data_IF_364651252309
#
_entry.id   IF_364651252309
#
_cell.length_a   1.000
_cell.length_b   1.000
_cell.length_c   1.000
_cell.angle_alpha   90.00
_cell.angle_beta   90.00
_cell.angle_gamma   90.00
#
_symmetry.space_group_name_H-M   'P 1'
#
loop_
_entity.id
_entity.type
_entity.pdbx_description
1 polymer ?
#
# COMPACT_ATOMS: atom_id res chain seq x y z
N UNK A 1 -22.45 -7.16 30.26
CA UNK A 1 -22.83 -8.55 29.53
C UNK A 1 -21.29 -8.61 29.07
N UNK A 2 -20.53 -9.48 29.02
CA UNK A 2 -19.70 -9.94 28.36
C UNK A 2 -19.98 -10.50 27.14
N UNK A 3 -19.11 -9.74 25.70
CA UNK A 3 -19.36 -9.75 24.21
C UNK A 3 -18.34 -10.58 24.30
N UNK A 4 -18.11 -11.91 24.10
CA UNK A 4 -16.93 -12.49 23.37
C UNK A 4 -16.61 -12.39 22.27
N UNK A 5 -15.23 -11.72 22.25
CA UNK A 5 -14.40 -11.03 20.68
C UNK A 5 -14.05 -12.65 19.91
N UNK A 6 -15.28 -13.42 18.93
CA UNK A 6 -14.97 -14.17 18.30
C UNK A 6 -14.06 -13.47 17.32
N UNK A 7 -12.72 -13.53 17.48
CA UNK A 7 -11.68 -13.70 16.40
C UNK A 7 -11.52 -15.00 15.83
N UNK A 8 -12.72 -15.15 14.41
CA UNK A 8 -12.41 -15.75 13.81
C UNK A 8 -11.57 -16.12 12.60
N UNK A 9 -10.02 -16.64 13.23
CA UNK A 9 -9.12 -16.33 11.55
C UNK A 9 -9.70 -17.58 10.90
N UNK A 10 -10.62 -17.09 10.03
CA UNK A 10 -10.74 -18.20 8.45
C UNK A 10 -8.85 -18.40 8.31
N UNK A 11 -8.47 -19.72 8.70
CA UNK A 11 -7.46 -20.22 8.08
C UNK A 11 -7.98 -21.29 6.84
N UNK A 12 -8.69 -20.29 5.79
CA UNK A 12 -8.66 -20.98 4.53
C UNK A 12 -7.45 -21.79 4.08
N UNK A 13 -7.53 -23.16 4.37
CA UNK A 13 -6.74 -24.39 3.71
C UNK A 13 -7.59 -24.53 2.03
N UNK A 14 -6.77 -23.70 1.17
CA UNK A 14 -7.50 -24.09 0.36
C UNK A 14 -6.57 -25.79 -0.26
N UNK A 15 -7.31 -26.47 -0.27
CA UNK A 15 -7.18 -27.73 -0.55
C UNK A 15 -7.40 -27.84 -1.59
N UNK A 16 -6.60 -27.96 -3.30
CA UNK A 16 -6.57 -27.97 -4.22
C UNK A 16 -6.51 -29.33 -4.25
N UNK A 17 -8.14 -29.94 -4.53
CA UNK A 17 -7.96 -31.35 -4.91
C UNK A 17 -7.72 -31.52 -6.56
N UNK A 18 -6.82 -31.74 -7.01
CA UNK A 18 -6.18 -31.92 -8.52
C UNK A 18 -7.01 -33.29 -8.95
N UNK A 19 -7.24 -33.56 -9.32
CA UNK A 19 -8.24 -35.19 -10.59
C UNK A 19 -6.90 -35.74 -10.86
N UNK A 20 -7.07 -36.80 -10.58
CA UNK A 20 -5.62 -37.91 -10.46
C UNK A 20 -5.63 -38.00 -12.56
N UNK A 21 -5.04 -38.18 -13.06
CA UNK A 21 -4.86 -38.36 -14.44
C UNK A 21 -3.94 -39.53 -14.64
N UNK A 22 -5.04 -40.33 -15.44
CA UNK A 22 -4.96 -41.14 -15.71
C UNK A 22 -3.59 -41.79 -16.15
N UNK A 23 -2.98 -43.12 -15.96
CA UNK A 23 -1.57 -43.61 -15.89
C UNK A 23 -1.81 -44.09 -17.60
N UNK A 24 -1.04 -44.16 -18.33
CA UNK A 24 -0.70 -44.57 -19.88
C UNK A 24 1.23 -45.24 -19.82
N UNK A 25 0.64 -46.90 -19.91
CA UNK A 25 2.26 -47.64 -19.63
C UNK A 25 2.68 -46.94 -20.57
N UNK A 26 4.39 -47.64 -20.07
CA UNK A 26 5.61 -47.60 -20.84
C UNK A 26 6.06 -48.68 -21.70
N UNK A 27 6.50 -48.50 -22.45
CA UNK A 27 7.48 -49.37 -22.84
C UNK A 27 8.98 -49.22 -21.96
N UNK A 28 9.84 -50.56 -22.03
CA UNK A 28 10.89 -50.93 -21.25
C UNK A 28 11.91 -50.42 -21.78
N UNK A 29 13.20 -50.20 -20.99
CA UNK A 29 14.39 -50.49 -20.72
C UNK A 29 15.41 -50.31 -22.14
N UNK A 30 16.36 -49.01 -21.63
CA UNK A 30 17.53 -49.15 -21.66
C UNK A 30 18.97 -48.48 -20.81
N UNK A 31 19.70 -49.34 -20.31
CA UNK A 31 20.62 -49.46 -19.55
C UNK A 31 21.14 -47.86 -19.44
N UNK A 32 21.62 -47.17 -18.32
CA UNK A 32 22.21 -46.00 -18.69
C UNK A 32 22.94 -46.06 -17.16
N UNK A 33 24.52 -46.26 -17.50
CA UNK A 33 25.71 -45.62 -16.61
C UNK A 33 25.15 -45.31 -15.35
N UNK A 34 26.40 -45.96 -14.15
CA UNK A 34 26.11 -45.09 -12.95
C UNK A 34 27.03 -44.23 -12.86
N UNK A 35 26.87 -42.71 -13.31
CA UNK A 35 27.49 -41.52 -12.76
C UNK A 35 27.50 -41.35 -11.54
N UNK A 36 28.76 -41.19 -10.72
CA UNK A 36 28.98 -40.38 -9.35
C UNK A 36 27.94 -39.18 -9.39
N UNK A 37 26.70 -39.49 -9.01
CA UNK A 37 26.60 -38.11 -8.10
C UNK A 37 27.36 -37.08 -7.09
N UNK A 38 27.53 -36.12 -7.37
CA UNK A 38 28.32 -35.46 -7.23
C UNK A 38 27.20 -35.01 -5.31
N UNK A 39 27.46 -34.46 -4.60
CA UNK A 39 26.65 -33.84 -3.37
C UNK A 39 26.23 -32.95 -4.39
N UNK A 40 24.93 -32.44 -4.32
CA UNK A 40 24.31 -31.03 -4.22
C UNK A 40 24.96 -30.52 -2.84
N UNK A 41 25.88 -29.46 -3.27
CA UNK A 41 25.81 -28.49 -2.40
C UNK A 41 24.91 -27.88 -2.38
N UNK A 42 24.36 -28.15 -0.74
CA UNK A 42 22.80 -27.04 -0.30
C UNK A 42 23.59 -25.87 0.02
N UNK A 43 23.23 -25.25 -1.20
CA UNK A 43 23.09 -23.86 -1.24
C UNK A 43 22.56 -23.71 0.20
N UNK A 44 23.28 -23.00 1.18
CA UNK A 44 22.75 -22.57 2.42
C UNK A 44 21.75 -21.46 2.24
N UNK A 45 20.24 -21.64 2.72
CA UNK A 45 19.46 -20.78 3.07
C UNK A 45 20.25 -19.48 3.11
N UNK A 46 20.50 -18.54 2.17
CA UNK A 46 21.11 -17.04 3.01
C UNK A 46 20.21 -16.15 3.29
N UNK A 47 19.91 -15.89 4.41
CA UNK A 47 18.48 -15.03 4.89
C UNK A 47 19.47 -13.78 4.72
N UNK A 48 18.78 -12.18 4.26
CA UNK A 48 19.52 -11.33 4.46
C UNK A 48 18.31 -10.16 5.44
N UNK A 49 18.50 -9.02 6.07
CA UNK A 49 18.02 -8.41 6.90
C UNK A 49 18.31 -7.05 6.11
N UNK A 50 17.50 -6.25 5.61
CA UNK A 50 17.31 -5.06 5.23
C UNK A 50 17.05 -3.58 6.07
N UNK A 51 17.35 -3.20 6.41
CA UNK A 51 16.61 -1.60 6.70
C UNK A 51 16.32 -0.85 5.70
N UNK A 52 15.42 -0.15 5.15
CA UNK A 52 15.26 0.70 4.05
C UNK A 52 14.27 1.97 4.58
N UNK A 53 15.38 3.18 4.40
CA UNK A 53 14.28 4.93 4.50
C UNK A 53 13.88 4.64 3.31
N UNK A 54 12.71 4.19 2.56
CA UNK A 54 12.33 4.76 1.34
C UNK A 54 12.04 6.14 1.04
N UNK A 55 11.59 6.60 1.73
CA UNK A 55 11.29 8.39 2.34
C UNK A 55 11.30 9.06 3.38
N UNK A 56 12.37 9.92 3.30
CA UNK A 56 12.32 11.18 4.11
C UNK A 56 12.28 12.40 3.60
N UNK A 57 10.89 12.82 3.63
CA UNK A 57 10.32 14.19 2.32
C UNK A 57 10.14 15.23 2.86
N UNK A 58 10.05 16.95 2.38
CA UNK A 58 9.43 17.98 2.95
C UNK A 58 9.12 17.80 1.37
N UNK A 59 7.93 18.09 1.30
CA UNK A 59 6.94 18.65 0.31
C UNK A 59 6.02 19.81 0.03
N UNK A 60 6.14 20.62 -0.95
CA UNK A 60 5.28 21.39 -1.12
C UNK A 60 4.15 21.01 -2.41
N UNK A 61 3.24 21.45 -1.70
CA UNK A 61 1.78 21.29 -2.59
C UNK A 61 0.64 22.22 -3.03
N UNK A 62 0.22 21.87 -4.10
CA UNK A 62 -1.01 22.40 -4.69
C UNK A 62 -2.10 21.39 -4.82
N UNK A 63 -3.44 21.93 -4.47
CA UNK A 63 -4.20 20.96 -4.36
C UNK A 63 -5.53 21.71 -5.17
N UNK A 64 -6.21 20.43 -5.79
CA UNK A 64 -7.39 21.13 -7.04
C UNK A 64 -8.40 20.16 -6.83
N UNK A 65 -9.63 20.11 -6.39
CA UNK A 65 -10.77 19.19 -6.35
C UNK A 65 -11.64 19.89 -7.24
N UNK A 66 -12.27 18.70 -8.31
CA UNK A 66 -13.46 18.71 -8.85
C UNK A 66 -15.25 18.50 -7.90
N UNK A 67 -15.91 19.17 -8.42
CA UNK A 67 -17.40 18.49 -7.44
C UNK A 67 -17.10 18.97 -6.19
N UNK A 68 -17.41 20.20 -6.18
CA UNK A 68 -16.99 20.27 -3.84
C UNK A 68 -17.86 20.66 -3.13
N UNK A 69 -19.15 20.29 -3.47
CA UNK A 69 -20.14 21.06 -3.13
C UNK A 69 -21.14 19.62 -2.81
N UNK A 70 -20.73 18.23 -2.96
CA UNK A 70 -21.39 17.04 -2.92
C UNK A 70 -21.34 16.79 -0.93
N UNK A 71 -22.09 16.73 -0.56
CA UNK A 71 -22.24 16.77 1.16
C UNK A 71 -21.69 15.06 1.54
N UNK A 72 -21.82 14.41 0.39
CA UNK A 72 -21.62 12.90 1.13
C UNK A 72 -20.22 12.42 0.43
N UNK A 73 -19.39 13.45 0.78
CA UNK A 73 -17.44 13.35 0.71
C UNK A 73 -16.96 13.67 1.95
N UNK A 74 -16.55 12.98 2.28
CA UNK A 74 -15.53 13.75 3.42
C UNK A 74 -15.05 14.81 3.01
N UNK A 75 -14.61 15.43 4.04
CA UNK A 75 -13.97 17.06 4.74
C UNK A 75 -12.34 17.15 3.88
N UNK A 76 -12.07 16.46 3.45
CA UNK A 76 -10.89 16.38 2.80
C UNK A 76 -10.52 16.28 1.41
N UNK A 77 -12.08 16.01 0.90
CA UNK A 77 -12.37 16.10 -0.29
C UNK A 77 -13.35 17.64 -0.70
N UNK A 78 -13.45 18.13 0.49
CA UNK A 78 -14.31 19.89 0.09
C UNK A 78 -13.18 20.86 0.20
N UNK A 79 -12.10 20.54 0.43
CA UNK A 79 -10.36 21.70 0.59
C UNK A 79 -10.90 22.43 -1.09
N UNK A 80 -10.38 23.63 -0.80
CA UNK A 80 -10.51 24.79 -1.66
C UNK A 80 -9.10 24.75 -2.52
N UNK A 81 -8.49 25.34 -3.11
CA UNK A 81 -7.05 25.07 -3.70
C UNK A 81 -6.00 25.76 -2.58
N UNK A 82 -5.54 24.69 -2.19
CA UNK A 82 -4.41 25.21 -0.88
C UNK A 82 -3.11 24.82 -1.15
N UNK A 83 -2.02 25.67 -0.69
CA UNK A 83 -1.10 25.82 -0.41
C UNK A 83 -0.39 24.87 0.86
N UNK A 84 -0.12 23.45 0.61
CA UNK A 84 0.42 22.73 1.90
C UNK A 84 2.10 22.69 1.69
N UNK A 85 2.70 22.80 2.97
CA UNK A 85 4.05 22.09 3.50
C UNK A 85 3.50 20.83 4.13
N UNK A 86 4.41 19.91 3.84
CA UNK A 86 4.17 18.10 4.83
C UNK A 86 5.41 17.97 4.54
N UNK A 87 5.55 17.05 5.68
CA UNK A 87 7.10 16.34 5.79
C UNK A 87 6.67 14.42 6.07
N UNK A 88 6.99 13.75 5.46
CA UNK A 88 7.26 12.51 5.13
C UNK A 88 7.77 11.49 5.67
N UNK A 89 7.58 10.44 6.43
CA UNK A 89 8.23 9.47 6.60
C UNK A 89 7.60 7.78 5.91
N UNK A 90 8.38 7.31 5.07
CA UNK A 90 8.25 5.95 4.63
C UNK A 90 9.21 5.21 4.79
N UNK A 91 9.30 4.14 5.96
CA UNK A 91 10.78 3.31 5.83
C UNK A 91 10.34 1.66 6.10
N UNK A 92 11.15 0.81 6.16
CA UNK A 92 10.48 -0.83 6.44
C UNK A 92 12.02 -1.44 7.12
N UNK A 93 11.78 -2.45 7.33
CA UNK A 93 12.24 -3.57 7.19
C UNK A 93 12.33 -4.76 6.72
N UNK A 94 12.91 -5.51 5.90
CA UNK A 94 12.65 -6.18 4.94
C UNK A 94 13.64 -7.99 5.35
N UNK A 95 12.68 -8.69 5.25
CA UNK A 95 13.71 -10.13 6.01
C UNK A 95 13.35 -10.78 4.81
N UNK A 96 14.21 -11.13 3.99
CA UNK A 96 14.61 -11.59 2.79
C UNK A 96 15.12 -13.14 2.86
N UNK A 97 14.49 -14.46 2.82
CA UNK A 97 14.66 -15.47 1.95
C UNK A 97 14.60 -16.31 0.76
N UNK A 98 15.08 -17.27 0.21
CA UNK A 98 14.71 -17.98 -0.75
C UNK A 98 13.29 -18.63 -0.86
N UNK A 99 12.89 -18.76 0.04
CA UNK A 99 11.20 -18.85 -0.04
C UNK A 99 10.27 -17.92 1.01
N UNK A 100 10.70 -16.81 1.21
CA UNK A 100 9.77 -15.49 1.84
C UNK A 100 9.97 -14.48 1.63
N UNK A 101 9.66 -13.64 1.56
CA UNK A 101 9.70 -12.08 1.87
C UNK A 101 8.81 -11.36 3.38
N UNK A 102 9.18 -11.12 4.54
CA UNK A 102 8.64 -10.64 5.50
C UNK A 102 9.08 -9.23 5.54
N UNK A 103 7.91 -8.14 5.29
CA UNK A 103 8.32 -6.53 5.13
C UNK A 103 7.37 -6.18 6.34
N UNK A 104 8.19 -5.44 7.42
CA UNK A 104 7.41 -3.96 8.53
C UNK A 104 7.72 -2.76 8.22
N UNK A 105 6.80 -2.29 8.26
CA UNK A 105 6.97 -1.17 7.51
C UNK A 105 5.88 -0.15 8.80
N UNK A 106 6.65 1.16 8.60
CA UNK A 106 6.02 2.33 8.84
C UNK A 106 5.43 3.78 8.17
N UNK A 107 5.04 3.96 7.92
CA UNK A 107 4.31 4.94 6.56
C UNK A 107 4.08 6.50 7.63
N UNK A 108 4.44 7.65 7.66
CA UNK A 108 3.90 9.08 8.02
C UNK A 108 3.98 9.89 7.66
N UNK A 109 2.83 10.77 7.38
CA UNK A 109 2.90 11.93 7.05
C UNK A 109 1.98 13.06 7.64
N UNK A 110 2.75 14.41 7.69
CA UNK A 110 2.08 15.51 8.67
C UNK A 110 2.05 16.77 7.97
N UNK A 111 0.71 17.01 7.65
CA UNK A 111 1.08 18.82 6.92
C UNK A 111 0.06 19.39 7.00
N UNK A 112 0.27 21.13 7.29
CA UNK A 112 -0.61 21.78 7.51
C UNK A 112 -0.99 22.87 6.24
N UNK A 113 -1.95 23.26 6.17
CA UNK A 113 -2.36 24.50 5.64
C UNK A 113 -2.71 25.73 5.78
N UNK A 114 -2.77 26.72 5.53
CA UNK A 114 -2.69 28.01 5.88
C UNK A 114 -3.40 29.02 4.92
N UNK A 115 -5.04 29.41 4.89
CA UNK A 115 -5.67 29.93 3.85
C UNK A 115 -6.05 31.15 4.61
N UNK A 116 -5.70 32.26 3.89
CA UNK A 116 -6.39 33.59 4.63
C UNK A 116 -7.63 34.06 3.53
N UNK A 117 -8.59 34.58 3.96
CA UNK A 117 -9.77 34.82 3.46
C UNK A 117 -10.11 35.93 4.25
N UNK A 118 -10.39 37.11 3.90
CA UNK A 118 -10.84 38.31 4.22
C UNK A 118 -10.13 38.36 5.49
N UNK A 119 -8.65 38.52 5.93
CA UNK A 119 -7.87 38.93 6.97
C UNK A 119 -8.25 37.98 8.37
N UNK A 120 -8.73 36.76 8.09
CA UNK A 120 -9.00 35.90 8.96
C UNK A 120 -8.39 34.83 8.36
N UNK A 121 -7.63 34.18 8.86
CA UNK A 121 -6.24 32.78 8.46
C UNK A 121 -6.61 31.45 9.57
N UNK A 122 -7.36 30.67 8.49
CA UNK A 122 -7.84 29.59 8.79
C UNK A 122 -6.57 28.48 8.71
N UNK A 123 -6.24 27.87 10.08
CA UNK A 123 -5.34 26.58 9.61
C UNK A 123 -5.86 25.56 9.92
N UNK A 124 -5.77 24.56 8.59
CA UNK A 124 -6.38 22.67 8.21
C UNK A 124 -5.05 21.83 8.50
N UNK A 125 -5.17 21.19 8.82
CA UNK A 125 -4.72 19.86 8.90
C UNK A 125 -4.82 18.70 7.44
N UNK A 126 -4.09 18.96 6.19
CA UNK A 126 -4.36 17.87 4.91
C UNK A 126 -3.91 16.52 5.09
N UNK A 127 -2.58 16.89 5.92
CA UNK A 127 -1.98 15.08 5.66
C UNK A 127 -1.94 15.08 6.90
N UNK A 128 -2.58 14.01 7.82
CA UNK A 128 -2.46 13.51 9.07
C UNK A 128 -2.76 11.95 9.36
N UNK A 129 -1.45 11.13 8.98
CA UNK A 129 -1.55 9.43 8.77
C UNK A 129 -0.28 9.00 8.98
N UNK A 130 -0.73 8.06 10.47
CA UNK A 130 0.30 7.13 10.63
C UNK A 130 -0.32 5.71 9.89
N UNK A 131 0.55 5.14 9.67
CA UNK A 131 0.40 3.58 9.14
C UNK A 131 1.64 2.63 9.68
N UNK A 132 0.82 1.46 10.06
CA UNK A 132 1.99 0.27 10.66
C UNK A 132 1.18 -0.67 9.94
N UNK A 133 2.29 -1.61 9.14
CA UNK A 133 2.36 -2.71 8.29
C UNK A 133 3.22 -3.61 8.53
N UNK A 134 2.67 -4.51 8.48
CA UNK A 134 3.40 -6.46 8.11
C UNK A 134 2.82 -6.80 6.94
N UNK A 135 3.79 -7.23 6.13
CA UNK A 135 3.40 -8.06 4.74
C UNK A 135 4.10 -9.57 4.62
N UNK A 136 3.70 -10.28 4.73
CA UNK A 136 3.95 -11.59 4.28
C UNK A 136 3.93 -12.12 3.18
N UNK A 137 4.71 -12.43 1.82
CA UNK A 137 5.17 -12.94 1.28
C UNK A 137 5.81 -14.64 0.93
N UNK A 138 5.00 -15.33 0.34
CA UNK A 138 5.40 -16.90 -0.16
C UNK A 138 6.19 -16.90 -1.30
N UNK A 139 6.99 -17.24 -1.55
CA UNK A 139 7.57 -17.08 -2.88
C UNK A 139 7.18 -18.59 -3.57
N UNK A 140 6.32 -18.64 -4.38
CA UNK A 140 6.44 -19.99 -5.03
C UNK A 140 6.74 -20.25 -6.37
N UNK A 141 6.61 -19.39 -7.36
CA UNK A 141 6.86 -19.22 -8.73
C UNK A 141 8.10 -18.06 -9.32
N UNK A 142 8.69 -19.01 -9.46
CA UNK A 142 10.21 -18.24 -9.95
C UNK A 142 9.71 -17.95 -11.36
N UNK A 143 9.41 -16.86 -11.79
CA UNK A 143 9.63 -16.48 -13.54
C UNK A 143 10.41 -15.81 -13.59
N UNK A 144 10.89 -15.73 -15.05
CA UNK A 144 12.05 -14.52 -15.88
C UNK A 144 11.61 -12.68 -15.61
N UNK A 145 10.08 -12.48 -15.06
CA UNK A 145 9.98 -11.47 -14.81
C UNK A 145 9.73 -11.39 -13.26
N UNK A 146 9.65 -11.97 -12.29
CA UNK A 146 10.18 -11.75 -11.02
C UNK A 146 9.16 -13.21 -10.19
N UNK A 147 9.18 -12.87 -8.85
CA UNK A 147 8.80 -13.90 -8.28
C UNK A 147 7.13 -13.19 -8.33
N UNK A 148 6.47 -14.46 -8.14
CA UNK A 148 5.15 -14.56 -7.76
C UNK A 148 5.16 -15.50 -6.37
N UNK A 149 4.00 -15.08 -5.70
CA UNK A 149 3.58 -15.98 -4.76
C UNK A 149 1.78 -15.47 -3.64
N UNK A 150 1.57 -16.14 -3.01
CA UNK A 150 0.68 -15.86 -2.09
C UNK A 150 1.16 -15.24 -1.09
N UNK A 151 0.03 -13.57 -0.43
CA UNK A 151 0.59 -12.79 0.40
C UNK A 151 -0.66 -12.58 1.59
N UNK A 152 0.16 -12.21 2.47
CA UNK A 152 -0.91 -11.89 3.61
C UNK A 152 -0.52 -10.38 4.17
N UNK A 153 -1.06 -9.33 4.56
CA UNK A 153 -1.01 -8.14 5.12
C UNK A 153 -1.78 -7.75 6.10
N UNK A 154 -1.31 -7.09 7.07
CA UNK A 154 -2.00 -6.51 8.19
C UNK A 154 -1.25 -4.92 8.01
N UNK A 155 -2.52 -4.23 7.85
CA UNK A 155 -1.84 -2.91 8.18
C UNK A 155 -3.26 -1.74 9.55
N UNK A 156 -2.38 -1.01 9.99
CA UNK A 156 -3.06 -0.57 11.54
C UNK A 156 -2.71 1.44 10.82
N UNK A 157 -3.81 1.69 10.57
CA UNK A 157 -3.66 3.40 10.04
C UNK A 157 -4.61 4.10 11.54
N UNK A 158 -3.75 5.41 11.76
CA UNK A 158 -4.05 6.03 12.77
C UNK A 158 -3.72 7.63 12.27
N UNK A 159 -3.94 8.61 12.85
CA UNK A 159 -3.03 9.97 12.88
C UNK A 159 -2.60 10.60 13.56
N UNK A 160 -1.68 12.11 13.93
CA UNK A 160 -1.25 12.48 15.05
C UNK A 160 -1.76 13.20 15.71
N UNK A 161 -2.91 13.57 15.41
CA UNK A 161 -3.99 14.63 16.48
C UNK A 161 -5.50 13.93 16.20
N UNK A 162 -5.91 14.57 16.78
CA UNK A 162 -7.51 14.43 16.90
C UNK A 162 -8.25 14.77 16.28
N UNK A 163 -9.77 14.95 15.49
CA UNK A 163 -10.60 16.00 14.66
C UNK A 163 -11.59 15.66 15.57
N UNK A 164 -12.65 17.13 15.53
CA UNK A 164 -13.37 17.03 16.50
C UNK A 164 -14.73 17.34 15.25
N UNK A 165 -15.69 16.48 15.90
CA UNK A 165 -17.11 16.21 15.20
C UNK A 165 -18.14 16.50 16.00
N UNK A 166 -19.39 17.31 16.05
CA UNK A 166 -20.29 18.36 16.76
C UNK A 166 -19.45 17.89 18.04
N UNK A 167 -18.32 18.71 18.52
CA UNK A 167 -18.08 18.97 20.22
C UNK A 167 -17.55 17.70 20.81
N UNK A 168 -17.46 16.43 19.80
CA UNK A 168 -16.93 14.88 19.99
C UNK A 168 -15.18 15.45 19.51
N UNK A 169 -14.06 14.51 20.13
CA UNK A 169 -12.72 14.27 19.42
C UNK A 169 -12.77 12.97 19.20
N UNK A 170 -12.24 12.69 18.17
CA UNK A 170 -12.42 11.65 17.71
C UNK A 170 -10.62 11.39 16.58
N UNK A 171 -10.37 10.28 16.83
CA UNK A 171 -9.31 9.76 16.22
C UNK A 171 -9.39 8.57 15.02
N UNK A 172 -8.89 8.67 14.13
CA UNK A 172 -8.60 8.18 12.57
C UNK A 172 -8.09 6.26 13.63
N UNK A 173 -8.91 4.87 13.20
CA UNK A 173 -8.04 3.81 13.65
C UNK A 173 -9.04 2.90 12.48
N UNK A 174 -7.99 2.27 12.12
CA UNK A 174 -8.36 1.48 10.57
C UNK A 174 -7.30 0.29 10.75
N UNK A 175 -7.74 -0.76 11.29
CA UNK A 175 -7.41 -2.21 10.91
C UNK A 175 -7.97 -2.79 9.31
N UNK A 176 -6.61 -3.27 9.07
CA UNK A 176 -6.69 -3.28 7.50
C UNK A 176 -5.91 -4.49 7.19
N UNK A 177 -7.17 -6.05 6.77
CA UNK A 177 -6.47 -7.46 6.58
C UNK A 177 -6.86 -7.75 4.94
N UNK A 178 -4.95 -7.92 4.30
CA UNK A 178 -5.43 -8.40 2.55
C UNK A 178 -4.81 -9.57 2.52
N UNK A 179 -5.58 -10.62 1.42
CA UNK A 179 -4.62 -11.44 0.84
C UNK A 179 -4.98 -11.80 -0.42
N UNK A 180 -4.28 -12.23 -0.89
CA UNK A 180 -4.04 -12.45 -2.48
C UNK A 180 -2.75 -12.93 -3.20
N UNK A 181 -2.88 -13.22 -4.38
CA UNK A 181 -1.09 -12.98 -5.15
C UNK A 181 -0.65 -11.52 -5.66
N UNK A 182 1.01 -11.67 -5.21
CA UNK A 182 1.58 -10.74 -5.44
C UNK A 182 3.01 -10.91 -6.35
N UNK A 183 2.99 -10.38 -6.99
CA UNK A 183 4.38 -10.05 -7.95
C UNK A 183 5.65 -9.60 -7.19
N UNK A 184 6.69 -9.75 -6.74
CA UNK A 184 7.63 -9.48 -5.77
C UNK A 184 9.36 -9.40 -7.18
N UNK A 185 10.02 -8.20 -6.58
CA UNK A 185 11.32 -8.39 -7.51
C UNK A 185 11.14 -8.44 -9.23
N UNK A 186 10.62 -7.83 -9.24
CA UNK A 186 10.51 -7.59 -11.06
C UNK A 186 11.29 -6.55 -10.98
N UNK A 187 12.14 -6.67 -12.50
CA UNK A 187 13.06 -5.19 -13.16
C UNK A 187 12.80 -4.02 -12.94
N UNK A 188 11.34 -3.78 -13.43
CA UNK A 188 10.58 -2.44 -13.26
C UNK A 188 9.14 -2.79 -12.03
N UNK A 189 8.48 -3.61 -11.55
CA UNK A 189 7.58 -3.39 -10.38
C UNK A 189 8.40 -3.92 -9.26
N UNK A 190 8.42 -2.99 -8.19
CA UNK A 190 8.86 -3.36 -7.11
C UNK A 190 7.82 -4.13 -6.68
N UNK A 191 6.39 -4.25 -6.57
CA UNK A 191 5.54 -4.78 -6.14
C UNK A 191 3.88 -4.75 -7.12
N UNK A 192 3.63 -5.87 -7.31
CA UNK A 192 1.95 -5.70 -8.35
C UNK A 192 1.22 -6.92 -7.18
N UNK A 193 0.01 -6.29 -6.47
CA UNK A 193 -0.59 -7.40 -6.28
C UNK A 193 -1.83 -7.25 -6.91
N UNK A 194 -3.06 -8.52 -6.76
CA UNK A 194 -4.40 -8.37 -6.29
C UNK A 194 -4.59 -9.13 -5.31
N UNK A 195 -5.73 -8.66 -4.47
CA UNK A 195 -6.06 -8.67 -3.28
C UNK A 195 -7.43 -8.80 -2.77
N UNK A 196 -8.30 -9.79 -1.99
CA UNK A 196 -9.06 -9.75 -1.09
C UNK A 196 -9.26 -8.61 0.37
N UNK A 197 -9.78 -7.47 0.54
CA UNK A 197 -9.63 -6.47 1.32
C UNK A 197 -10.77 -6.87 2.53
N UNK A 198 -10.40 -6.81 3.26
CA UNK A 198 -10.97 -6.83 4.74
C UNK A 198 -10.68 -4.89 5.56
N UNK A 199 -11.29 -4.35 5.86
CA UNK A 199 -11.33 -2.92 6.84
C UNK A 199 -12.15 -3.01 7.70
N UNK A 200 -11.58 -2.89 8.99
CA UNK A 200 -12.78 -2.35 10.15
C UNK A 200 -12.02 -1.16 10.30
N UNK A 201 -13.13 -0.31 10.17
CA UNK A 201 -12.91 1.23 10.69
C UNK A 201 -13.59 1.18 11.83
N UNK A 202 -12.85 1.95 13.20
CA UNK A 202 -12.60 1.68 14.59
C UNK A 202 -13.11 2.98 15.07
N UNK A 203 -12.90 3.60 14.18
CA UNK A 203 -12.89 5.52 14.30
C UNK A 203 -14.26 5.72 15.26
N UNK A 204 -15.41 5.60 15.03
CA UNK A 204 -16.46 5.75 15.46
C UNK A 204 -17.01 4.71 16.63
N UNK A 205 -18.21 5.22 17.35
CA UNK A 205 -18.75 4.20 18.29
C UNK A 205 -19.02 3.41 17.59
N UNK A 206 -19.47 2.87 16.23
CA UNK A 206 -20.24 1.72 15.54
C UNK A 206 -19.21 1.31 14.84
N UNK A 207 -17.96 0.51 15.09
CA UNK A 207 -17.50 0.22 14.29
C UNK A 207 -17.95 -0.55 12.84
N UNK A 208 -17.62 0.11 11.41
CA UNK A 208 -17.67 -0.52 9.94
C UNK A 208 -17.09 -1.49 9.62
N UNK A 209 -17.54 -2.01 9.35
CA UNK A 209 -16.49 -3.24 8.47
C UNK A 209 -16.60 -3.71 6.99
N UNK A 210 -15.77 -3.23 6.13
CA UNK A 210 -15.95 -3.34 4.53
C UNK A 210 -15.00 -4.45 4.05
N UNK A 211 -15.74 -4.65 3.17
CA UNK A 211 -14.59 -6.04 2.68
C UNK A 211 -14.94 -5.49 1.18
N UNK A 212 -13.68 -5.77 0.23
CA UNK A 212 -13.38 -5.41 -1.01
C UNK A 212 -12.31 -6.13 -1.52
N UNK A 213 -11.82 -5.70 -2.96
CA UNK A 213 -10.61 -5.92 -3.11
C UNK A 213 -10.01 -4.62 -4.18
N UNK A 214 -8.93 -5.00 -3.51
CA UNK A 214 -7.50 -4.42 -4.36
C UNK A 214 -7.13 -4.73 -5.33
N UNK A 215 -6.44 -3.54 -6.11
CA UNK A 215 -5.10 -4.29 -7.24
C UNK A 215 -4.12 -2.76 -6.82
N UNK A 216 -3.13 -3.09 -6.46
CA UNK A 216 -2.09 -2.43 -6.16
C UNK A 216 -0.66 -2.51 -6.82
N UNK A 217 -0.02 -1.67 -7.36
CA UNK A 217 1.18 -1.38 -7.71
C UNK A 217 2.24 -0.14 -7.00
N UNK A 218 3.86 -0.56 -7.31
CA UNK A 218 4.63 0.24 -7.72
C UNK A 218 5.91 -0.10 -8.78
N UNK A 219 6.01 1.16 -9.96
CA UNK A 219 5.98 1.04 -10.69
C UNK A 219 7.73 1.59 -11.00
N UNK A 220 9.25 1.23 -11.00
CA UNK A 220 10.19 2.12 -11.04
C UNK A 220 10.52 1.79 -12.51
N UNK A 221 10.83 3.24 -13.21
CA UNK A 221 11.56 3.42 -14.63
C UNK A 221 13.06 3.84 -14.65
N UNK A 222 14.42 3.63 -15.00
CA UNK A 222 15.23 4.48 -14.93
C UNK A 222 15.39 5.16 -16.43
N UNK A 223 15.16 6.70 -16.09
CA UNK A 223 15.36 7.35 -17.01
C UNK A 223 16.10 7.41 -17.83
N UNK A 224 17.36 7.82 -16.72
CA UNK A 224 19.28 7.45 -16.92
C UNK A 224 19.59 7.94 -15.57
N UNK A 225 21.18 7.45 -15.27
CA UNK A 225 21.65 6.63 -14.12
C UNK A 225 21.06 7.90 -12.96
N UNK A 226 20.72 8.79 -13.17
CA UNK A 226 20.32 9.76 -11.78
C UNK A 226 19.10 10.08 -11.73
N UNK A 227 18.22 9.97 -12.79
CA UNK A 227 17.00 9.84 -12.30
C UNK A 227 15.98 8.57 -12.91
N UNK A 228 15.11 8.78 -12.51
CA UNK A 228 14.08 7.94 -12.20
C UNK A 228 12.25 8.19 -12.15
N UNK A 229 11.66 7.47 -12.63
CA UNK A 229 10.01 7.71 -12.97
C UNK A 229 9.75 6.88 -12.13
N UNK A 230 9.25 7.17 -10.91
CA UNK A 230 8.41 6.22 -10.06
C UNK A 230 6.36 6.69 -10.31
N UNK A 231 5.91 5.44 -10.09
CA UNK A 231 4.58 5.33 -10.19
C UNK A 231 4.16 4.65 -9.11
N UNK A 232 3.43 5.03 -7.82
CA UNK A 232 2.51 3.94 -7.21
C UNK A 232 1.49 4.38 -7.66
N UNK A 233 0.32 3.23 -6.62
CA UNK A 233 -0.73 3.38 -6.50
C UNK A 233 -1.60 2.45 -6.42
N UNK A 234 -2.83 2.63 -6.26
CA UNK A 234 -4.32 1.34 -6.00
C UNK A 234 -5.93 1.78 -6.52
N UNK A 235 -5.96 0.79 -7.24
CA UNK A 235 -7.36 0.48 -6.98
C UNK A 235 -7.87 -0.08 -5.88
N UNK A 236 -9.10 0.33 -5.41
CA UNK A 236 -9.70 -0.34 -4.12
C UNK A 236 -11.38 -0.29 -4.68
N UNK A 237 -12.12 -1.52 -4.59
CA UNK A 237 -13.27 -1.33 -4.90
C UNK A 237 -14.12 -2.18 -3.41
N UNK A 238 -15.17 -1.74 -2.58
CA UNK A 238 -15.62 -2.07 -1.99
C UNK A 238 -17.17 -2.89 -2.11
N UNK A 239 -17.47 -3.91 -1.71
CA UNK A 239 -18.50 -4.65 -2.12
C UNK A 239 -19.27 -4.94 -1.05
N UNK A 240 -19.07 -4.98 0.27
CA UNK A 240 -19.64 -5.20 1.40
C UNK A 240 -19.53 -4.67 2.10
N UNK A 241 -20.62 -3.88 3.36
CA UNK A 241 -20.41 -2.97 4.71
C UNK A 241 -21.24 -3.67 5.87
N UNK A 242 -20.49 -3.71 6.93
CA UNK A 242 -20.90 -3.86 8.25
C UNK A 242 -22.25 -3.19 8.37
N UNK A 243 -22.36 -1.85 7.98
CA UNK A 243 -23.30 -0.70 8.25
C UNK A 243 -22.97 0.21 7.11
N UNK A 244 -23.96 0.61 6.68
CA UNK A 244 -23.88 1.52 5.24
C UNK A 244 -23.99 2.83 4.98
N UNK A 245 -22.97 3.87 5.01
CA UNK A 245 -23.21 5.30 5.61
C UNK A 245 -22.98 5.78 4.18
N UNK A 246 -23.51 7.05 3.98
CA UNK A 246 -24.20 7.49 2.68
C UNK A 246 -22.38 8.51 1.78
N UNK A 247 -21.62 8.11 3.21
CA UNK A 247 -20.08 8.51 3.37
C UNK A 247 -19.08 7.58 2.50
N UNK A 248 -19.04 6.09 3.25
CA UNK A 248 -18.77 4.71 2.35
C UNK A 248 -18.33 4.98 1.28
N UNK A 249 -16.67 4.93 1.00
CA UNK A 249 -16.56 4.44 -0.57
C UNK A 249 -16.98 3.36 -0.87
N UNK A 250 -17.58 3.58 -2.27
CA UNK A 250 -17.72 2.41 -3.40
C UNK A 250 -16.23 2.16 -3.96
N UNK A 251 -15.41 3.12 -4.62
CA UNK A 251 -14.61 2.83 -5.23
C UNK A 251 -13.23 3.97 -4.90
N UNK A 252 -12.08 3.44 -4.73
CA UNK A 252 -11.20 4.70 -4.36
C UNK A 252 -9.86 4.04 -5.62
N UNK A 253 -9.50 4.91 -6.33
CA UNK A 253 -8.21 4.84 -7.13
C UNK A 253 -7.49 6.23 -7.09
N UNK A 254 -5.88 5.47 -6.42
CA UNK A 254 -4.97 6.12 -6.11
C UNK A 254 -3.83 6.02 -6.93
N UNK A 255 -2.96 6.96 -7.56
CA UNK A 255 -1.69 7.28 -7.99
C UNK A 255 -1.52 8.58 -7.28
N UNK A 256 0.19 8.42 -7.32
CA UNK A 256 1.25 8.89 -7.16
C UNK A 256 2.57 8.25 -8.04
N UNK A 257 2.70 9.63 -8.87
CA UNK A 257 4.04 9.61 -10.23
C UNK A 257 4.90 10.85 -10.12
N UNK A 258 6.18 10.13 -10.02
CA UNK A 258 6.80 11.36 -9.58
C UNK A 258 8.44 10.74 -10.46
N UNK A 259 9.19 11.78 -10.42
CA UNK A 259 10.52 12.26 -11.19
C UNK A 259 11.42 12.12 -10.19
N UNK A 260 12.00 10.94 -9.54
CA UNK A 260 13.35 11.19 -8.90
C UNK A 260 14.36 11.74 -9.22
N UNK A 261 15.01 12.58 -9.08
CA UNK A 261 16.09 13.15 -9.58
C UNK A 261 17.54 13.25 -8.44
N UNK A 262 18.43 12.36 -8.54
CA UNK A 262 19.47 12.55 -7.40
C UNK A 262 20.23 13.34 -7.44
N UNK A 263 20.29 14.20 -6.33
CA UNK A 263 21.31 15.35 -6.33
C UNK A 263 22.58 15.29 -6.14
N UNK A 264 22.99 14.51 -4.55
CA UNK A 264 23.91 14.40 -4.10
C UNK A 264 23.92 13.29 -3.08
N UNK A 265 24.45 12.42 -3.11
CA UNK A 265 24.69 11.49 -1.92
C UNK A 265 23.20 10.65 -2.38
N UNK A 266 22.75 10.71 -0.84
CA UNK A 266 21.29 10.27 -0.72
C UNK A 266 19.84 11.21 -0.97
N UNK A 267 20.79 12.12 -0.90
CA UNK A 267 19.28 13.25 -1.78
C UNK A 267 18.53 13.01 -3.07
N UNK A 268 17.38 13.62 -3.00
CA UNK A 268 16.80 13.40 -4.52
C UNK A 268 15.51 14.38 -4.29
N UNK A 269 15.59 15.51 -5.28
CA UNK A 269 14.66 16.54 -6.03
C UNK A 269 13.30 15.68 -6.59
N UNK A 270 12.19 15.24 -6.44
CA UNK A 270 11.06 15.26 -7.13
C UNK A 270 9.85 15.94 -7.47
N UNK A 271 9.98 16.56 -8.42
CA UNK A 271 8.32 17.01 -9.26
C UNK A 271 7.54 15.61 -8.78
N UNK A 272 6.17 15.77 -8.43
CA UNK A 272 5.47 14.67 -8.63
C UNK A 272 4.05 15.37 -8.41
N UNK A 273 3.09 14.27 -9.27
CA UNK A 273 1.40 14.32 -9.34
C UNK A 273 0.69 13.49 -9.06
N UNK A 274 0.11 13.70 -7.72
CA UNK A 274 -0.97 12.97 -7.05
C UNK A 274 -2.60 13.06 -8.18
N UNK A 275 -3.12 11.82 -8.38
CA UNK A 275 -4.55 11.49 -8.54
C UNK A 275 -5.06 10.84 -7.98
N UNK A 276 -6.66 11.58 -7.42
CA UNK A 276 -7.27 10.56 -6.88
C UNK A 276 -8.47 10.52 -7.38
N UNK A 277 -9.85 9.35 -7.60
CA UNK A 277 -10.34 9.15 -8.04
C UNK A 277 -11.52 8.46 -7.16
N UNK A 278 -12.61 8.87 -6.34
CA UNK A 278 -13.49 8.27 -5.57
C UNK A 278 -14.53 8.46 -5.76
N UNK A 279 -15.32 7.41 -5.31
CA UNK A 279 -16.98 7.46 -5.25
C UNK A 279 -17.54 6.70 -3.94
N UNK A 280 -18.34 7.77 -3.43
CA UNK A 280 -18.86 7.47 -2.29
C UNK A 280 -20.49 6.77 -2.66
N UNK A 281 -20.92 6.26 -1.38
CA UNK A 281 -22.32 5.39 -1.65
C UNK A 281 -23.62 6.45 -2.05
N UNK A 282 -23.31 7.50 -1.18
CA UNK A 282 -24.64 8.45 -1.43
C UNK A 282 -24.16 9.52 -2.44
N UNK A 283 -23.06 9.39 -3.01
CA UNK A 283 -22.49 10.45 -4.16
C UNK A 283 -23.28 10.45 -5.06
N UNK A 284 -23.76 10.91 -6.32
CA UNK A 284 -24.62 11.00 -7.80
C UNK A 284 -23.28 10.90 -8.82
N UNK A 285 -22.16 11.27 -8.71
CA UNK A 285 -21.21 10.69 -9.01
C UNK A 285 -19.28 10.96 -8.61
N UNK A 286 -18.81 10.69 -9.21
CA UNK A 286 -17.45 10.59 -8.65
C UNK A 286 -16.68 11.84 -8.93
N UNK A 287 -15.68 11.94 -7.39
CA UNK A 287 -14.93 12.74 -7.27
C UNK A 287 -13.48 13.11 -7.35
N UNK A 288 -12.64 13.67 -8.72
CA UNK A 288 -11.83 13.31 -8.58
C UNK A 288 -10.69 14.51 -7.96
N UNK A 289 -9.25 14.31 -7.44
CA UNK A 289 -8.78 15.11 -7.13
C UNK A 289 -7.12 15.19 -7.66
N UNK A 290 -6.43 16.34 -7.29
CA UNK A 290 -5.30 16.30 -8.38
C UNK A 290 -4.07 17.00 -7.09
N UNK A 291 -3.32 16.59 -7.09
CA UNK A 291 -2.24 17.63 -6.22
C UNK A 291 -0.98 17.35 -7.23
N UNK A 292 -0.49 18.46 -7.45
CA UNK A 292 0.81 18.81 -8.08
C UNK A 292 2.06 19.37 -7.19
N UNK A 293 3.50 18.82 -7.18
CA UNK A 293 4.38 19.14 -5.88
C UNK A 293 5.73 18.75 -6.21
N UNK A 294 6.46 19.55 -5.28
CA UNK A 294 8.35 19.39 -5.92
C UNK A 294 8.37 18.34 -3.85
N UNK A 295 8.91 17.75 -4.22
CA UNK A 295 9.48 17.06 -3.07
C UNK A 295 10.73 16.87 -2.79
N UNK A 296 11.47 17.29 -1.81
CA UNK A 296 13.08 16.68 -1.27
C UNK A 296 12.83 15.83 -0.37
N UNK A 297 13.95 14.36 -0.57
CA UNK A 297 13.51 13.58 -0.71
C UNK A 297 14.76 12.74 0.05
N UNK A 298 15.08 12.06 1.05
CA UNK A 298 16.78 11.28 1.36
C UNK A 298 15.93 10.17 1.59
N UNK A 299 16.69 8.92 0.60
CA UNK A 299 16.75 7.37 0.54
C UNK A 299 17.75 6.55 0.59
N UNK A 300 17.55 5.73 1.65
CA UNK A 300 18.67 4.78 1.69
C UNK A 300 18.55 3.56 2.54
N UNK A 301 18.83 2.26 1.57
CA UNK A 301 19.01 1.12 2.73
C UNK A 301 20.51 0.74 3.10
N UNK A 302 20.25 0.21 4.01
CA UNK A 302 21.06 -0.65 5.17
C UNK A 302 21.06 -1.53 4.94
N UNK A 303 22.14 -2.99 4.57
CA UNK A 303 22.04 -3.98 5.02
C UNK A 303 22.38 -4.40 5.98
N UNK A 304 21.65 -5.19 7.44
CA UNK A 304 22.25 -5.37 8.89
C UNK A 304 22.32 -6.85 8.48
N UNK A 305 22.49 -7.75 7.33
CA UNK A 305 23.32 -9.06 8.06
C UNK A 305 22.87 -9.92 6.03
#
# INVERSE_FOLDING_TARGET
MKKNLCLAVWGAALCATFPAAAETALPAAAEVSENASSPAETVADAASLTANIKRIAFEYLEHSVTNKDDPNYPDSYNADEQHNISGLFDGNLTYDRSTMVWVNGLYAIYGKSKTTENGVTTENENDDEILLYTDYTHKIWHLEQGIVGPFAYLGYETEFTDFNLDGTDYRTKILRAKTGLKLYDSENFKQLYIALVEEDDMTYKNDNMKTGADIVYEFHYPLNPNTTFVSEGYYRHFFSYSQKEATDFKYKLSTNNRIETKLVGDLYLAPFYNYELAETRGASRSRAQSTFGLSLSYNKSFDLF
#
